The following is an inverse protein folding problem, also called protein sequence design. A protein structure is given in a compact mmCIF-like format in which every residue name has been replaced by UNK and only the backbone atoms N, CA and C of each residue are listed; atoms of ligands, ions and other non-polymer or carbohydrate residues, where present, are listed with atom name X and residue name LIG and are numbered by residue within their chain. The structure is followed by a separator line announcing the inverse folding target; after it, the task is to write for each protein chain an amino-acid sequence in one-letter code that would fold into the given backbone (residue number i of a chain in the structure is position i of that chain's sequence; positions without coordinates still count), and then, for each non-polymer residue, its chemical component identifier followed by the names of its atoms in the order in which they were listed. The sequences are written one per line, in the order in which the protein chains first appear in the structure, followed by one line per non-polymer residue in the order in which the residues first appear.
data_IF_717325000598
#
_entry.id   IF_717325000598
#
_cell.length_a   1.000
_cell.length_b   1.000
_cell.length_c   1.000
_cell.angle_alpha   90.00
_cell.angle_beta   90.00
_cell.angle_gamma   90.00
#
_symmetry.space_group_name_H-M   'P 1'
#
loop_
_entity.id
_entity.type
_entity.pdbx_description
1 polymer ?
#
# COMPACT_ATOMS: atom_id res chain seq x y z
N UNK A 1 19.64 -11.39 26.65
CA UNK A 1 20.15 -12.08 25.46
C UNK A 1 18.84 -11.28 24.30
N UNK A 2 19.27 -11.67 23.20
CA UNK A 2 18.34 -11.50 21.92
C UNK A 2 17.56 -12.53 21.47
N UNK A 3 16.57 -12.21 21.27
CA UNK A 3 16.16 -13.57 20.00
C UNK A 3 15.20 -12.71 19.02
N UNK A 4 15.40 -13.12 17.86
CA UNK A 4 14.38 -13.03 16.56
C UNK A 4 13.94 -14.35 16.60
N UNK A 5 12.29 -14.40 16.30
CA UNK A 5 11.84 -15.23 15.96
C UNK A 5 10.50 -14.53 14.25
N UNK A 6 10.26 -15.29 13.69
CA UNK A 6 9.25 -14.95 12.34
C UNK A 6 8.43 -15.77 12.67
N UNK A 7 6.92 -15.49 12.57
CA UNK A 7 5.89 -15.69 12.80
C UNK A 7 5.24 -16.53 11.63
N UNK A 8 5.57 -15.16 10.50
CA UNK A 8 4.90 -14.89 8.90
C UNK A 8 5.70 -14.52 8.44
N UNK A 9 5.85 -14.72 7.00
CA UNK A 9 6.19 -13.75 5.83
C UNK A 9 7.74 -14.86 5.58
N UNK A 10 7.75 -15.77 5.60
CA UNK A 10 9.23 -16.98 5.47
C UNK A 10 8.77 -17.40 4.17
N UNK A 11 7.83 -17.63 3.91
CA UNK A 11 7.77 -18.40 2.66
C UNK A 11 5.87 -17.97 1.69
N UNK A 12 5.97 -17.31 2.11
CA UNK A 12 4.72 -16.74 1.67
C UNK A 12 4.38 -14.98 1.52
N UNK A 13 3.76 -14.78 0.51
CA UNK A 13 3.65 -13.00 0.50
C UNK A 13 2.84 -12.62 1.04
N UNK A 14 2.90 -11.19 1.68
CA UNK A 14 2.05 -10.54 2.92
C UNK A 14 1.78 -11.45 4.44
N UNK A 15 1.24 -10.77 5.69
CA UNK A 15 1.38 -10.90 6.68
C UNK A 15 2.62 -11.08 7.16
N UNK A 16 3.44 -10.30 7.09
CA UNK A 16 4.79 -10.87 7.47
C UNK A 16 4.84 -9.81 8.77
N UNK A 17 5.20 -10.91 9.56
CA UNK A 17 4.99 -10.43 11.41
C UNK A 17 6.54 -10.92 11.64
N UNK A 18 7.41 -10.01 12.71
CA UNK A 18 8.36 -10.65 13.14
C UNK A 18 8.95 -10.32 14.50
N UNK A 19 9.16 -10.49 15.18
CA UNK A 19 9.81 -9.94 16.81
C UNK A 19 10.67 -10.15 17.20
N UNK A 20 11.96 -8.92 17.39
CA UNK A 20 12.96 -8.84 18.16
C UNK A 20 12.44 -8.76 19.83
N UNK A 21 13.02 -9.46 20.65
CA UNK A 21 12.65 -9.49 21.99
C UNK A 21 13.87 -9.90 22.98
N UNK A 22 14.14 -8.76 23.95
CA UNK A 22 15.04 -8.50 25.08
C UNK A 22 14.93 -9.20 26.19
N UNK A 23 15.19 -8.96 27.47
CA UNK A 23 15.01 -9.22 28.22
C UNK A 23 14.01 -7.85 29.08
N UNK A 24 13.87 -7.19 28.02
CA UNK A 24 13.00 -5.66 28.60
C UNK A 24 11.97 -5.16 27.88
N UNK A 25 12.14 -5.67 26.23
CA UNK A 25 11.23 -5.43 25.70
C UNK A 25 10.95 -6.24 24.26
N UNK A 26 9.94 -6.30 23.48
CA UNK A 26 9.74 -6.71 22.27
C UNK A 26 9.32 -5.64 21.25
N UNK A 27 10.25 -5.75 19.95
CA UNK A 27 10.18 -4.96 18.84
C UNK A 27 9.06 -5.83 17.66
N UNK A 28 8.12 -5.55 16.91
CA UNK A 28 7.39 -6.51 16.53
C UNK A 28 7.53 -5.27 14.87
N UNK A 29 7.70 -6.37 14.06
CA UNK A 29 7.67 -5.81 12.59
C UNK A 29 6.44 -6.13 11.62
N UNK A 30 5.46 -4.84 11.69
CA UNK A 30 4.48 -5.43 11.12
C UNK A 30 3.33 -6.06 11.12
N UNK A 31 2.22 -5.68 10.86
CA UNK A 31 1.30 -6.69 11.76
C UNK A 31 -0.03 -6.59 10.87
N UNK A 32 -0.16 -6.81 9.35
CA UNK A 32 -0.92 -6.92 8.50
C UNK A 32 -1.76 -8.45 8.05
N UNK A 33 -2.93 -8.75 7.37
CA UNK A 33 -2.92 -10.07 6.73
C UNK A 33 -2.02 -11.11 6.19
N UNK A 34 -1.99 -11.98 6.52
CA UNK A 34 -1.16 -13.29 5.49
C UNK A 34 -2.01 -13.31 4.56
N UNK A 35 -1.28 -13.84 3.05
CA UNK A 35 -2.27 -14.26 2.15
C UNK A 35 -3.58 -14.40 2.13
N UNK A 36 -4.45 -13.42 1.33
CA UNK A 36 -5.92 -13.68 1.54
C UNK A 36 -6.71 -15.27 0.74
N UNK A 37 -5.93 -15.90 0.92
CA UNK A 37 -6.45 -17.00 0.20
C UNK A 37 -6.88 -18.22 1.62
N UNK A 38 -6.55 -17.64 2.18
CA UNK A 38 -7.12 -18.24 4.29
C UNK A 38 -8.12 -17.50 4.39
N UNK A 39 -8.90 -16.36 3.67
CA UNK A 39 -10.28 -15.61 4.17
C UNK A 39 -10.80 -15.97 2.87
N UNK A 40 -11.62 -16.82 2.70
CA UNK A 40 -12.79 -16.88 2.27
C UNK A 40 -14.36 -15.83 2.45
N UNK A 41 -14.54 -15.22 1.24
CA UNK A 41 -15.08 -14.33 1.12
C UNK A 41 -16.59 -14.78 1.56
N UNK A 42 -16.91 -16.12 1.54
CA UNK A 42 -18.13 -16.77 2.10
C UNK A 42 -18.15 -17.31 3.37
N UNK A 43 -17.47 -16.93 4.45
CA UNK A 43 -17.09 -17.37 5.62
C UNK A 43 -16.82 -15.87 6.36
N UNK A 44 -17.56 -15.46 6.54
CA UNK A 44 -17.61 -14.06 7.41
C UNK A 44 -16.76 -14.16 8.98
N UNK A 45 -15.59 -13.36 8.93
CA UNK A 45 -15.26 -13.37 10.84
C UNK A 45 -16.42 -12.92 11.90
N UNK A 46 -16.56 -12.54 12.85
CA UNK A 46 -17.41 -12.51 13.73
C UNK A 46 -16.75 -11.29 13.82
N UNK A 47 -17.93 -9.93 14.09
CA UNK A 47 -17.91 -8.71 14.27
C UNK A 47 -17.12 -8.34 15.62
N UNK A 48 -17.60 -9.06 16.82
CA UNK A 48 -17.13 -8.66 18.23
C UNK A 48 -15.93 -9.32 18.04
N UNK A 49 -15.11 -10.74 17.80
CA UNK A 49 -14.08 -11.48 17.98
C UNK A 49 -13.33 -11.57 16.54
N UNK A 50 -13.32 -10.82 15.87
CA UNK A 50 -12.68 -10.53 14.34
C UNK A 50 -11.29 -11.01 14.64
N UNK A 51 -10.66 -10.13 15.61
CA UNK A 51 -9.17 -10.25 15.94
C UNK A 51 -8.84 -11.93 16.73
N UNK A 52 -9.85 -12.75 17.01
CA UNK A 52 -9.73 -13.94 17.43
C UNK A 52 -9.86 -15.29 16.44
N UNK A 53 -10.76 -14.77 15.96
CA UNK A 53 -11.40 -15.35 14.45
C UNK A 53 -9.83 -15.29 13.07
N UNK A 54 -9.46 -14.12 12.99
CA UNK A 54 -8.58 -13.88 11.97
C UNK A 54 -7.30 -14.71 12.46
N UNK A 55 -6.57 -14.44 14.33
CA UNK A 55 -5.55 -15.27 14.85
C UNK A 55 -5.68 -16.69 14.25
N UNK A 56 -7.26 -17.20 14.63
CA UNK A 56 -7.17 -18.60 14.75
C UNK A 56 -7.25 -19.36 13.13
N UNK A 57 -6.97 -18.52 12.73
CA UNK A 57 -7.22 -18.41 10.58
C UNK A 57 -6.09 -18.68 10.26
N UNK A 58 -5.15 -18.34 11.26
CA UNK A 58 -3.57 -17.87 10.86
C UNK A 58 -3.37 -16.99 9.97
N UNK A 59 -4.66 -15.90 9.50
CA UNK A 59 -4.30 -14.38 9.09
C UNK A 59 -3.46 -13.48 9.89
N UNK A 60 -3.50 -13.69 11.36
CA UNK A 60 -3.38 -12.82 12.19
C UNK A 60 -2.35 -13.92 12.84
N UNK A 61 -0.96 -12.97 13.25
CA UNK A 61 0.07 -13.79 14.32
C UNK A 61 -0.86 -13.58 15.70
N UNK A 62 -0.32 -14.61 16.52
CA UNK A 62 -0.55 -15.30 17.86
C UNK A 62 0.43 -14.69 18.57
N UNK A 63 0.14 -13.53 19.32
CA UNK A 63 1.49 -12.90 20.20
C UNK A 63 1.10 -12.84 21.19
N UNK A 64 1.77 -12.90 22.60
CA UNK A 64 2.04 -12.35 23.79
C UNK A 64 1.85 -10.95 24.42
N UNK A 65 1.41 -10.71 24.55
CA UNK A 65 1.73 -8.83 24.74
C UNK A 65 0.92 -7.93 24.06
N UNK A 66 -0.07 -8.62 22.76
CA UNK A 66 -0.82 -7.58 22.09
C UNK A 66 -2.01 -7.61 21.76
N UNK A 67 -2.71 -8.42 22.16
CA UNK A 67 -4.15 -8.10 22.08
C UNK A 67 -4.75 -7.43 23.58
N UNK A 68 -6.17 -7.26 23.76
CA UNK A 68 -6.79 -6.93 24.89
C UNK A 68 -7.08 -8.28 25.53
N UNK A 69 -7.28 -7.70 27.16
CA UNK A 69 -8.04 -8.99 27.79
C UNK A 69 -8.53 -10.09 27.09
N UNK A 70 -9.78 -9.87 26.41
CA UNK A 70 -10.63 -10.61 26.32
C UNK A 70 -10.57 -11.76 24.71
N UNK A 71 -9.51 -10.82 23.97
CA UNK A 71 -9.30 -11.66 22.70
C UNK A 71 -7.97 -12.46 23.49
N UNK A 72 -7.12 -11.73 24.30
CA UNK A 72 -5.67 -12.66 24.68
C UNK A 72 -6.41 -13.85 25.06
N UNK A 73 -7.64 -13.90 26.44
CA UNK A 73 -7.85 -15.19 26.60
C UNK A 73 -8.26 -16.27 25.87
N UNK A 74 -9.08 -15.62 25.08
CA UNK A 74 -9.94 -16.32 23.66
C UNK A 74 -8.95 -17.26 23.13
N UNK A 75 -7.71 -16.87 22.81
CA UNK A 75 -6.57 -17.44 22.23
C UNK A 75 -5.78 -18.15 23.10
N UNK A 76 -5.77 -17.67 24.36
CA UNK A 76 -5.22 -18.51 25.44
C UNK A 76 -3.62 -17.92 25.56
N UNK A 77 -3.13 -16.55 25.48
CA UNK A 77 -2.46 -15.69 25.53
C UNK A 77 -2.25 -14.84 26.55
N UNK A 78 -1.39 -14.23 26.96
CA UNK A 78 -1.31 -12.97 27.55
C UNK A 78 -1.55 -11.86 27.30
N UNK A 79 -2.68 -11.09 27.47
CA UNK A 79 -3.13 -9.60 27.46
C UNK A 79 -1.87 -8.12 27.19
N UNK A 80 -2.28 -7.52 26.54
CA UNK A 80 -1.27 -6.29 26.50
C UNK A 80 -1.21 -6.03 28.08
N UNK A 81 -2.17 -5.69 28.89
CA UNK A 81 -1.90 -5.30 30.45
C UNK A 81 -1.28 -6.15 31.23
N UNK A 82 -1.29 -7.40 30.66
CA UNK A 82 -0.80 -8.41 31.74
C UNK A 82 0.50 -9.10 31.37
N UNK A 83 1.29 -8.36 30.62
CA UNK A 83 2.62 -8.76 29.44
C UNK A 83 3.58 -7.89 31.12
N UNK A 84 5.06 -8.40 31.12
CA UNK A 84 5.83 -7.63 31.79
C UNK A 84 6.30 -7.16 31.08
N UNK A 85 6.53 -6.97 29.55
CA UNK A 85 7.66 -6.71 28.80
C UNK A 85 6.98 -5.33 27.96
N UNK A 86 7.78 -4.65 27.97
CA UNK A 86 7.85 -3.30 27.14
C UNK A 86 7.33 -3.65 25.51
N UNK A 87 6.11 -4.00 24.89
CA UNK A 87 5.80 -4.03 23.72
C UNK A 87 5.04 -3.28 22.97
N UNK A 88 5.51 -3.17 21.91
CA UNK A 88 5.77 -2.21 20.33
C UNK A 88 6.15 -2.53 19.39
N UNK A 89 4.81 -1.84 18.63
CA UNK A 89 5.28 -2.12 16.91
C UNK A 89 5.75 -0.77 16.17
N UNK A 90 6.82 -1.55 15.28
CA UNK A 90 7.06 -0.60 14.16
C UNK A 90 6.53 -0.88 12.72
N UNK A 91 5.90 -0.57 12.30
CA UNK A 91 4.96 -0.42 10.28
C UNK A 91 6.35 -0.01 9.25
N UNK A 92 6.61 -0.86 8.07
CA UNK A 92 7.29 -0.80 7.46
C UNK A 92 6.51 0.50 5.86
N UNK A 93 5.59 0.14 6.40
CA UNK A 93 4.28 0.69 5.08
C UNK A 93 2.82 0.19 5.31
N UNK A 94 1.84 1.00 4.31
CA UNK A 94 0.67 1.37 4.42
C UNK A 94 0.13 0.82 3.55
N UNK A 95 0.70 -0.45 3.13
CA UNK A 95 0.35 -1.53 2.84
C UNK A 95 -0.46 -2.89 3.47
N UNK A 96 -1.55 -2.97 2.71
CA UNK A 96 -2.95 -3.80 3.92
C UNK A 96 -2.20 -5.33 4.28
N UNK A 97 -1.14 -5.85 3.97
CA UNK A 97 -0.35 -7.05 4.27
C UNK A 97 0.47 -6.44 5.21
N UNK A 98 0.75 -5.31 5.59
CA UNK A 98 1.72 -5.03 6.74
C UNK A 98 1.24 -4.09 7.84
N UNK A 99 0.10 -3.69 7.31
CA UNK A 99 -0.61 -2.87 8.70
C UNK A 99 -2.13 -3.04 8.50
N UNK A 100 -2.65 -4.10 8.00
CA UNK A 100 -4.21 -3.95 7.93
C UNK A 100 -4.41 -5.01 8.98
N UNK A 101 -3.99 -5.10 10.13
CA UNK A 101 -4.31 -5.93 11.97
C UNK A 101 -4.38 -4.72 12.50
N UNK A 102 -3.57 -3.45 12.14
CA UNK A 102 -3.27 -2.35 13.34
C UNK A 102 -4.26 -2.26 14.56
N UNK A 103 -6.05 -1.81 13.48
CA UNK A 103 -7.00 -1.83 14.22
C UNK A 103 -7.28 -3.47 15.59
N UNK A 104 -6.87 -4.29 15.53
CA UNK A 104 -7.03 -5.49 16.23
C UNK A 104 -6.11 -5.75 17.36
N UNK A 105 -5.03 -4.56 17.37
CA UNK A 105 -3.95 -4.47 18.50
C UNK A 105 -4.93 -4.25 20.02
N UNK A 106 -4.63 -3.98 21.10
CA UNK A 106 -4.61 -3.25 21.79
C UNK A 106 -4.35 -2.05 21.72
N UNK A 107 -5.20 -0.64 21.67
CA UNK A 107 -5.26 0.36 21.83
C UNK A 107 -4.60 1.18 22.29
N UNK A 108 -4.17 0.86 23.34
CA UNK A 108 -3.10 1.24 23.93
C UNK A 108 -1.46 1.04 23.55
N UNK A 109 -1.31 -0.25 23.00
CA UNK A 109 -0.08 -0.79 22.47
C UNK A 109 0.26 0.69 21.67
N UNK A 110 1.62 0.82 22.04
CA UNK A 110 2.47 1.87 20.86
C UNK A 110 2.81 1.61 19.46
N UNK A 111 2.34 1.77 18.28
CA UNK A 111 2.29 1.87 17.50
C UNK A 111 3.53 2.98 16.47
N UNK A 112 4.88 2.74 16.01
CA UNK A 112 5.82 3.46 15.82
C UNK A 112 5.77 3.10 13.52
N UNK A 113 6.02 4.02 13.36
CA UNK A 113 6.14 4.26 11.80
C UNK A 113 6.64 5.78 11.16
N UNK A 114 7.07 5.84 9.59
CA UNK A 114 7.21 7.12 9.42
C UNK A 114 6.31 8.36 10.10
N UNK A 115 6.62 9.64 9.92
CA UNK A 115 5.70 10.65 9.90
C UNK A 115 5.01 10.56 8.68
N UNK A 116 4.68 10.61 7.71
CA UNK A 116 4.41 10.21 6.26
C UNK A 116 3.64 8.95 6.74
N UNK A 117 3.71 7.95 6.36
CA UNK A 117 3.13 6.60 6.67
C UNK A 117 1.71 7.16 7.89
N UNK A 118 2.05 7.99 9.01
CA UNK A 118 1.12 8.33 9.96
C UNK A 118 -0.11 9.02 9.46
N UNK A 119 0.90 9.90 8.85
CA UNK A 119 -0.07 11.13 7.73
C UNK A 119 -1.35 10.28 6.80
N UNK A 120 -0.22 9.00 6.47
CA UNK A 120 -1.42 8.58 4.96
C UNK A 120 -2.48 7.80 5.98
N UNK A 121 -2.23 6.91 6.95
CA UNK A 121 -2.71 5.87 7.88
C UNK A 121 -4.20 6.71 8.11
N UNK A 122 -4.05 7.68 8.89
CA UNK A 122 -5.36 8.92 9.26
C UNK A 122 -6.37 9.04 8.68
N UNK A 123 -5.63 9.18 7.00
CA UNK A 123 -6.49 9.43 5.67
C UNK A 123 -6.71 7.95 5.44
N UNK A 124 -6.14 7.32 5.28
CA UNK A 124 -6.88 5.92 4.78
C UNK A 124 -8.29 5.62 6.09
N UNK A 125 -8.03 6.03 7.42
CA UNK A 125 -8.85 5.75 8.51
C UNK A 125 -10.03 6.86 8.42
N UNK A 126 -10.18 7.82 7.57
CA UNK A 126 -10.91 8.93 7.67
C UNK A 126 -11.69 8.61 6.35
N UNK A 127 -11.44 8.09 5.02
CA UNK A 127 -11.61 7.74 3.89
C UNK A 127 -12.69 5.94 4.35
N UNK A 128 -12.29 5.65 5.52
CA UNK A 128 -13.18 4.01 5.56
C UNK A 128 -11.98 3.15 4.87
N UNK A 129 -11.05 3.35 4.24
CA UNK A 129 -10.00 2.36 3.64
C UNK A 129 -8.90 1.67 4.21
N UNK A 130 -9.34 1.07 5.50
CA UNK A 130 -9.12 0.38 6.41
C UNK A 130 -10.25 -0.92 6.90
N UNK A 131 -9.42 -1.89 7.28
CA UNK A 131 -9.94 -3.20 7.65
C UNK A 131 -11.25 -3.51 8.32
N UNK A 132 -11.13 -2.74 9.69
CA UNK A 132 -12.17 -2.86 10.83
C UNK A 132 -12.62 -1.62 11.44
N UNK A 133 -11.14 -0.96 11.91
CA UNK A 133 -10.77 0.08 13.00
C UNK A 133 -9.42 0.41 12.45
N UNK A 134 -9.47 2.34 13.04
CA UNK A 134 -7.79 2.42 13.20
C UNK A 134 -7.74 1.98 14.21
N UNK A 135 -6.31 2.03 14.76
CA UNK A 135 -5.11 1.82 15.92
C UNK A 135 -5.48 3.39 16.67
N UNK A 136 -5.56 3.72 17.86
CA UNK A 136 -5.49 5.39 17.97
C UNK A 136 -3.69 5.68 18.71
N UNK A 137 -3.30 4.61 19.10
CA UNK A 137 -1.51 5.25 19.92
C UNK A 137 -0.75 5.01 18.59
N UNK A 138 -0.78 5.84 17.47
CA UNK A 138 -0.15 5.39 16.71
C UNK A 138 1.05 6.44 16.68
N UNK A 139 2.16 6.62 16.25
CA UNK A 139 3.17 7.60 16.48
C UNK A 139 4.26 7.93 15.76
N UNK A 140 4.23 9.13 15.03
CA UNK A 140 5.12 9.27 13.56
C UNK A 140 6.33 10.08 13.99
N UNK A 141 7.02 9.50 13.37
CA UNK A 141 9.08 9.28 13.76
C UNK A 141 9.52 10.08 12.39
N UNK A 142 9.70 11.35 11.98
CA UNK A 142 11.27 11.77 11.11
C UNK A 142 11.84 10.89 10.82
N UNK A 143 12.13 10.45 9.65
CA UNK A 143 13.17 9.86 8.88
C UNK A 143 14.72 10.76 9.37
N UNK A 144 15.57 9.58 9.88
CA UNK A 144 16.82 9.67 10.42
C UNK A 144 16.65 10.24 11.54
N UNK A 145 15.61 9.82 12.79
CA UNK A 145 15.49 10.35 13.83
C UNK A 145 15.37 8.79 14.84
N UNK A 146 15.36 8.30 15.94
CA UNK A 146 15.73 7.06 16.36
C UNK A 146 14.92 7.49 18.03
N UNK A 147 14.20 5.96 18.33
CA UNK A 147 13.72 6.43 19.58
C UNK A 147 13.88 5.20 20.42
N UNK A 148 13.57 4.94 21.50
CA UNK A 148 14.51 3.96 22.57
C UNK A 148 12.87 3.62 23.18
N UNK A 149 12.82 2.10 23.73
CA UNK A 149 11.65 1.40 24.36
C UNK A 149 12.39 0.53 24.92
N UNK A 150 12.69 0.46 25.93
CA UNK A 150 13.24 -0.52 27.02
C UNK A 150 15.37 0.03 26.93
N UNK A 151 15.50 -1.89 26.36
CA UNK A 151 16.39 -1.49 25.85
C UNK A 151 16.78 -1.74 24.36
N UNK A 152 15.97 -1.16 23.62
CA UNK A 152 15.61 -1.39 22.03
C UNK A 152 16.08 -0.08 21.72
N UNK A 153 16.86 0.37 20.50
CA UNK A 153 16.70 1.74 19.95
C UNK A 153 16.59 1.36 18.56
N UNK A 154 15.85 2.26 18.17
CA UNK A 154 14.97 1.98 16.66
C UNK A 154 15.37 3.37 16.04
N UNK A 155 16.32 3.36 14.54
CA UNK A 155 16.29 4.45 13.73
C UNK A 155 15.52 4.18 12.84
N UNK A 156 14.94 5.49 12.11
CA UNK A 156 14.18 5.00 10.96
C UNK A 156 14.70 6.09 9.78
N UNK A 157 14.79 5.42 8.80
CA UNK A 157 15.06 5.56 7.39
C UNK A 157 13.91 5.27 6.08
N UNK A 158 14.05 6.54 5.66
CA UNK A 158 13.54 6.62 4.13
C UNK A 158 14.14 5.58 3.19
N UNK A 159 12.91 4.59 2.47
CA UNK A 159 12.62 3.88 1.52
C UNK A 159 11.93 4.30 0.11
N UNK A 160 12.17 4.15 -0.77
CA UNK A 160 11.42 4.50 -2.24
C UNK A 160 10.78 2.56 -2.26
N UNK A 161 9.32 2.68 -2.01
CA UNK A 161 7.93 1.80 -2.64
C UNK A 161 7.28 2.77 -2.69
N UNK A 162 6.05 2.01 -3.73
CA UNK A 162 4.93 2.73 -4.19
C UNK A 162 3.90 2.76 -3.48
N UNK A 163 4.19 3.37 -1.76
CA UNK A 163 3.57 4.12 -1.11
C UNK A 163 4.37 5.20 -0.12
N UNK A 164 3.62 6.47 -0.44
CA UNK A 164 4.34 7.26 0.74
C UNK A 164 4.39 7.04 1.90
N UNK A 165 5.59 7.06 2.80
CA UNK A 165 6.06 7.08 4.25
C UNK A 165 6.86 5.94 4.31
N UNK A 166 6.79 4.85 3.27
CA UNK A 166 7.85 4.16 3.22
C UNK A 166 9.32 3.86 3.78
N UNK A 167 9.13 2.91 4.78
CA UNK A 167 10.88 3.49 5.47
C UNK A 167 11.47 2.02 5.84
N UNK A 168 12.44 1.58 6.09
CA UNK A 168 13.24 1.02 6.36
C UNK A 168 13.84 1.06 8.36
N UNK A 169 14.63 0.18 8.94
CA UNK A 169 14.88 0.13 9.92
C UNK A 169 16.10 -0.49 10.35
N UNK A 170 16.70 0.90 11.35
CA UNK A 170 18.01 0.31 12.14
C UNK A 170 17.66 -0.25 13.63
N UNK A 171 17.46 -1.03 13.87
CA UNK A 171 17.48 -2.03 15.14
C UNK A 171 18.59 -2.13 16.18
N UNK A 172 18.95 -1.50 17.46
CA UNK A 172 20.04 -1.53 18.08
C UNK A 172 19.73 -2.17 19.67
N UNK A 173 19.73 -3.31 19.83
CA UNK A 173 19.59 -4.37 21.06
C UNK A 173 21.39 -4.66 21.83
N UNK A 174 21.22 -5.12 23.14
CA UNK A 174 22.43 -5.75 23.50
C UNK A 174 23.00 -6.70 22.90
N UNK A 175 22.46 -7.40 22.07
CA UNK A 175 22.70 -8.38 21.40
C UNK A 175 23.81 -8.11 20.05
N UNK A 176 23.19 -7.22 19.43
CA UNK A 176 23.25 -6.71 18.33
C UNK A 176 22.52 -5.62 17.44
N UNK A 177 23.34 -5.63 16.13
CA UNK A 177 22.23 -4.39 15.09
C UNK A 177 21.21 -5.49 14.30
N UNK A 178 19.99 -4.94 13.95
CA UNK A 178 19.20 -5.96 12.52
C UNK A 178 18.53 -4.65 12.00
N UNK A 179 18.88 -4.97 10.93
CA UNK A 179 18.32 -3.82 9.42
C UNK A 179 17.12 -4.85 9.11
N UNK A 180 16.20 -4.09 9.47
CA UNK A 180 14.52 -4.58 8.57
C UNK A 180 14.19 -3.36 7.45
N UNK A 181 14.07 -4.04 6.36
CA UNK A 181 14.16 -3.27 4.95
C UNK A 181 12.24 -2.99 4.63
N UNK A 182 11.07 -3.88 5.33
CA UNK A 182 9.83 -3.52 4.54
C UNK A 182 10.39 -3.93 3.22
N UNK A 183 9.51 -3.41 2.50
CA UNK A 183 9.48 -3.46 0.98
C UNK A 183 10.11 -2.23 0.34
N UNK A 184 10.96 -2.21 -0.68
CA UNK A 184 11.33 -1.71 -1.42
C UNK A 184 11.33 -1.82 -2.77
N UNK A 185 11.79 -0.87 -3.74
CA UNK A 185 12.00 -1.03 -5.39
C UNK A 185 13.09 0.04 -5.82
N UNK A 186 13.84 -0.13 -6.92
CA UNK A 186 15.35 0.88 -7.28
C UNK A 186 14.36 1.32 -9.15
N UNK A 187 13.17 1.03 -9.38
CA UNK A 187 12.39 1.51 -10.55
C UNK A 187 11.21 2.50 -9.66
N UNK A 188 11.27 2.58 -8.70
CA UNK A 188 10.18 4.24 -8.22
C UNK A 188 11.31 5.50 -9.11
N UNK A 189 10.48 6.80 -8.42
CA UNK A 189 11.45 7.62 -8.87
C UNK A 189 12.36 8.58 -7.91
N UNK A 190 12.88 7.66 -6.65
CA UNK A 190 13.91 7.76 -5.74
C UNK A 190 14.72 6.37 -5.58
N UNK A 191 15.17 6.43 -6.67
CA UNK A 191 16.08 4.98 -6.53
C UNK A 191 17.16 5.59 -5.53
N UNK A 192 17.52 6.80 -5.53
CA UNK A 192 19.10 7.15 -4.62
C UNK A 192 18.48 6.25 -3.22
N UNK A 193 17.47 7.10 -3.12
CA UNK A 193 16.84 6.51 -1.44
C UNK A 193 17.14 5.30 -0.83
N UNK A 194 16.27 4.75 -1.57
CA UNK A 194 16.99 2.91 -1.33
C UNK A 194 18.03 2.70 -1.26
N UNK A 195 19.40 3.27 -2.08
CA UNK A 195 20.37 3.27 -1.96
C UNK A 195 21.11 3.55 -1.28
N UNK A 196 20.80 4.78 -0.70
CA UNK A 196 21.39 5.77 0.86
C UNK A 196 21.13 4.60 1.73
N UNK A 197 19.39 4.44 1.92
CA UNK A 197 19.25 3.48 3.09
C UNK A 197 20.62 2.04 2.91
N UNK A 198 21.04 1.37 1.87
CA UNK A 198 21.61 0.14 2.04
C UNK A 198 23.17 0.78 2.14
N UNK A 199 23.00 1.59 2.33
CA UNK A 199 24.76 2.20 2.72
C UNK A 199 25.05 2.57 3.95
N UNK A 200 24.03 3.70 4.44
CA UNK A 200 23.71 3.47 5.79
C UNK A 200 23.47 2.42 6.86
N UNK A 201 23.25 0.78 6.10
CA UNK A 201 22.56 -0.59 6.88
C UNK A 201 24.13 -1.55 7.01
N UNK A 202 25.23 -0.69 6.22
CA UNK A 202 26.14 -1.65 6.10
C UNK A 202 26.62 -1.98 7.64
N UNK A 203 27.17 -3.07 8.04
CA UNK A 203 27.77 -3.71 9.18
C UNK A 203 26.95 -3.89 10.31
N UNK A 204 25.19 -4.20 9.96
CA UNK A 204 25.21 -4.71 10.60
C UNK A 204 24.81 -5.92 10.86
N UNK A 205 24.38 -6.99 11.76
CA UNK A 205 24.48 -8.34 12.65
C UNK A 205 23.49 -9.12 11.65
N UNK A 206 22.24 -8.80 11.18
CA UNK A 206 21.07 -9.13 10.55
C UNK A 206 20.71 -8.29 9.61
N UNK A 207 19.91 -9.00 8.28
CA UNK A 207 19.55 -8.35 7.24
C UNK A 207 18.41 -9.14 7.38
N UNK A 208 17.18 -8.86 7.77
CA UNK A 208 16.07 -9.04 7.24
C UNK A 208 15.28 -8.04 6.08
N UNK A 209 15.12 -8.87 5.09
CA UNK A 209 14.46 -8.13 3.34
C UNK A 209 14.09 -8.88 3.24
N UNK A 210 12.80 -8.09 2.24
CA UNK A 210 11.66 -8.85 1.26
C UNK A 210 12.62 -9.87 0.19
N UNK A 211 12.04 -10.48 -0.35
CA UNK A 211 12.54 -11.44 -1.52
C UNK A 211 11.53 -11.89 -2.45
N UNK A 212 10.01 -10.82 -2.79
CA UNK A 212 9.19 -11.25 -3.81
C UNK A 212 9.49 -11.41 -5.06
N UNK A 213 10.50 -10.70 -5.29
CA UNK A 213 11.01 -11.65 -7.12
C UNK A 213 12.27 -12.90 -6.93
N UNK A 214 12.48 -13.37 -5.71
CA UNK A 214 13.04 -14.61 -6.02
C UNK A 214 12.51 -15.80 -5.25
N UNK A 215 11.03 -15.40 -4.89
CA UNK A 215 10.13 -16.46 -3.71
C UNK A 215 9.85 -17.68 -4.35
N UNK A 216 10.06 -17.96 -5.80
CA UNK A 216 9.29 -18.49 -6.79
C UNK A 216 10.81 -20.16 -6.68
N UNK A 217 9.95 -21.26 -6.29
CA UNK A 217 11.28 -22.69 -6.23
C UNK A 217 11.35 -22.55 -7.61
N UNK A 218 11.00 -22.56 -8.48
CA UNK A 218 11.38 -23.16 -9.90
C UNK A 218 12.71 -22.43 -10.37
N UNK A 219 12.65 -20.83 -9.82
CA UNK A 219 13.58 -19.75 -9.85
C UNK A 219 15.25 -20.02 -9.80
N UNK A 220 15.96 -20.33 -10.72
CA UNK A 220 17.54 -20.39 -10.82
C UNK A 220 17.75 -19.13 -10.81
N UNK A 221 17.92 -18.79 -9.40
CA UNK A 221 18.82 -17.00 -9.11
C UNK A 221 19.91 -17.11 -10.36
N UNK A 222 20.81 -17.99 -10.86
CA UNK A 222 22.05 -18.10 -11.33
C UNK A 222 22.10 -18.11 -12.66
N UNK A 223 21.00 -18.50 -13.38
CA UNK A 223 20.37 -18.54 -14.61
C UNK A 223 19.40 -16.85 -14.81
N UNK A 224 19.31 -16.32 -13.66
CA UNK A 224 18.33 -14.65 -13.82
C UNK A 224 19.86 -13.72 -14.64
N UNK A 225 19.43 -13.58 -16.45
CA UNK A 225 20.23 -13.13 -16.84
C UNK A 225 19.10 -11.37 -17.16
N UNK A 226 20.17 -10.27 -17.16
CA UNK A 226 19.37 -9.14 -16.92
C UNK A 226 18.35 -9.10 -18.05
N UNK A 227 17.32 -8.46 -18.08
CA UNK A 227 16.25 -8.77 -18.83
C UNK A 227 17.06 -7.57 -20.15
N UNK A 228 16.34 -8.24 -21.24
CA UNK A 228 16.86 -7.94 -23.06
C UNK A 228 16.01 -6.17 -22.84
N UNK A 229 14.62 -6.17 -22.20
CA UNK A 229 13.89 -4.96 -22.50
C UNK A 229 14.45 -3.92 -21.16
N UNK A 230 14.49 -2.83 -21.53
CA UNK A 230 14.47 -1.78 -20.37
C UNK A 230 13.84 -2.08 -19.18
N UNK A 231 14.48 -1.32 -18.28
CA UNK A 231 13.62 -1.27 -16.95
C UNK A 231 12.22 -0.22 -16.91
N UNK A 232 11.12 -0.93 -16.51
CA UNK A 232 10.11 -0.18 -16.56
C UNK A 232 9.81 0.47 -15.32
N UNK A 233 10.34 1.88 -15.26
CA UNK A 233 10.82 2.87 -13.87
C UNK A 233 9.43 3.63 -14.12
N UNK A 234 9.13 4.39 -13.02
CA UNK A 234 8.06 5.03 -12.86
C UNK A 234 7.88 6.60 -13.78
N UNK A 235 9.30 6.78 -14.38
CA UNK A 235 9.59 7.87 -15.56
C UNK A 235 9.17 7.38 -16.57
N UNK A 236 9.59 6.12 -17.01
CA UNK A 236 9.46 5.30 -18.00
C UNK A 236 7.70 5.30 -18.15
N UNK A 237 7.08 5.11 -17.00
CA UNK A 237 5.81 5.15 -17.14
C UNK A 237 5.17 6.85 -17.78
N UNK A 238 5.24 7.38 -17.10
CA UNK A 238 5.25 8.49 -17.09
C UNK A 238 5.68 9.51 -18.96
N UNK A 239 6.18 8.60 -19.06
CA UNK A 239 6.86 9.34 -20.92
C UNK A 239 6.18 8.69 -21.71
N UNK A 240 5.34 7.37 -21.37
CA UNK A 240 4.96 6.42 -22.31
C UNK A 240 3.20 7.12 -21.97
N UNK A 241 2.84 7.39 -20.83
CA UNK A 241 1.73 8.03 -20.74
C UNK A 241 1.34 9.52 -21.24
N UNK A 242 2.49 10.28 -21.68
CA UNK A 242 2.59 11.63 -22.34
C UNK A 242 2.31 11.11 -23.52
N UNK A 243 3.19 10.36 -23.85
CA UNK A 243 3.20 9.89 -25.85
C UNK A 243 1.87 9.30 -26.20
N UNK A 244 1.21 8.08 -25.50
CA UNK A 244 -0.31 7.83 -25.44
C UNK A 244 -1.08 9.32 -25.61
N UNK A 245 -1.01 9.75 -24.87
CA UNK A 245 -1.97 11.19 -24.61
C UNK A 245 -2.32 12.34 -25.65
N UNK A 246 -0.45 12.18 -26.94
CA UNK A 246 -0.88 12.86 -27.50
C UNK A 246 -1.31 12.34 -29.09
N UNK A 247 -1.83 10.98 -28.69
CA UNK A 247 -1.68 10.02 -29.94
C UNK A 247 -3.22 10.17 -29.87
N UNK A 248 -3.92 10.17 -28.60
CA UNK A 248 -5.61 9.41 -28.55
C UNK A 248 -6.53 11.13 -29.06
N UNK A 249 -7.28 10.80 -28.72
CA UNK A 249 -8.43 12.01 -29.48
C UNK A 249 -9.57 11.27 -28.50
N UNK A 250 -9.51 10.80 -27.48
CA UNK A 250 -10.98 10.82 -26.84
C UNK A 250 -9.96 10.45 -25.05
N UNK A 251 -11.30 9.22 -24.61
CA UNK A 251 -11.39 9.68 -23.14
C UNK A 251 -10.02 8.32 -23.02
N UNK A 252 -8.98 8.99 -22.05
CA UNK A 252 -7.88 7.85 -21.74
C UNK A 252 -8.36 7.48 -20.26
N UNK A 253 -8.39 6.16 -19.95
CA UNK A 253 -8.57 5.34 -18.83
C UNK A 253 -7.84 4.81 -18.16
N UNK A 254 -7.15 5.28 -16.81
CA UNK A 254 -6.02 4.66 -15.76
C UNK A 254 -6.35 4.10 -14.52
N UNK A 255 -5.54 2.89 -14.55
CA UNK A 255 -6.13 2.31 -13.15
C UNK A 255 -5.08 2.09 -12.29
N UNK A 256 -4.36 3.08 -11.87
CA UNK A 256 -3.30 2.79 -10.80
C UNK A 256 -3.29 2.42 -9.71
N UNK A 257 -2.74 1.87 -8.80
CA UNK A 257 -2.58 0.71 -7.29
C UNK A 257 -3.32 2.21 -6.55
N UNK A 258 -4.28 2.05 -5.88
CA UNK A 258 -5.03 3.48 -4.57
C UNK A 258 -3.96 3.69 -4.18
N UNK A 259 -2.85 3.36 -3.16
CA UNK A 259 -2.44 4.18 -2.44
C UNK A 259 -1.31 4.65 -2.80
N UNK A 260 -0.83 4.65 -4.51
CA UNK A 260 0.54 5.13 -5.43
C UNK A 260 0.04 6.62 -5.21
N UNK A 261 0.03 7.69 -4.19
CA UNK A 261 -0.19 8.89 -4.12
C UNK A 261 0.50 9.48 -5.24
N UNK A 262 2.15 9.24 -4.87
CA UNK A 262 3.35 10.12 -5.97
C UNK A 262 2.81 9.99 -7.44
N UNK A 263 2.56 8.36 -7.67
CA UNK A 263 2.21 8.47 -9.30
C UNK A 263 1.29 9.04 -9.31
N UNK A 264 0.24 8.97 -8.90
CA UNK A 264 -0.86 10.04 -9.19
C UNK A 264 -0.79 11.69 -9.35
N UNK A 265 0.10 12.39 -8.28
CA UNK A 265 0.41 13.49 -8.30
C UNK A 265 1.54 13.58 -10.23
N UNK A 266 2.32 12.61 -10.54
CA UNK A 266 3.29 12.56 -11.40
C UNK A 266 2.25 12.70 -12.74
N UNK A 267 1.00 11.88 -12.66
CA UNK A 267 -0.01 12.17 -13.49
C UNK A 267 -0.29 13.21 -13.75
N UNK A 268 -1.31 14.01 -12.54
CA UNK A 268 -1.63 15.36 -12.98
C UNK A 268 -0.35 16.22 -14.35
N UNK A 269 0.73 16.12 -13.58
CA UNK A 269 1.60 16.69 -14.40
C UNK A 269 2.02 16.21 -16.04
N UNK A 270 1.76 15.19 -15.72
CA UNK A 270 1.84 14.59 -16.98
C UNK A 270 0.43 14.98 -18.27
N UNK A 271 -0.63 14.46 -17.62
CA UNK A 271 -1.81 15.19 -18.39
C UNK A 271 -1.84 16.55 -18.76
N UNK A 272 -1.05 17.36 -17.81
CA UNK A 272 -1.23 19.38 -18.19
C UNK A 272 -0.22 19.15 -19.22
N UNK A 273 0.99 18.73 -19.19
CA UNK A 273 1.75 18.45 -20.30
C UNK A 273 1.31 18.14 -21.52
N UNK A 274 0.33 17.24 -21.87
CA UNK A 274 -0.20 16.97 -23.11
C UNK A 274 -1.74 17.37 -23.38
N UNK A 275 -2.33 19.00 -22.17
CA UNK A 275 -2.94 19.59 -22.53
C UNK A 275 -4.28 18.84 -21.95
N UNK A 276 -4.59 18.04 -21.36
CA UNK A 276 -5.10 17.20 -20.88
C UNK A 276 -5.37 17.48 -18.81
N UNK A 277 -6.12 17.19 -18.49
CA UNK A 277 -6.53 16.75 -16.62
C UNK A 277 -6.69 15.55 -16.23
N UNK A 278 -6.08 14.82 -14.88
CA UNK A 278 -6.50 13.61 -14.59
C UNK A 278 -7.54 14.60 -13.84
N UNK A 279 -8.57 13.53 -14.14
CA UNK A 279 -9.85 13.62 -13.44
C UNK A 279 -9.64 12.32 -12.44
N UNK A 280 -9.84 12.00 -11.28
CA UNK A 280 -9.90 10.93 -9.79
C UNK A 280 -10.85 10.79 -9.36
N UNK A 281 -11.54 9.78 -8.07
CA UNK A 281 -12.38 9.43 -8.03
C UNK A 281 -11.96 10.33 -6.13
N UNK A 282 -13.14 10.36 -5.49
CA UNK A 282 -13.12 11.39 -4.36
C UNK A 282 -12.28 11.14 -3.35
N UNK A 283 -11.88 9.79 -3.55
CA UNK A 283 -10.77 9.15 -1.96
C UNK A 283 -9.16 9.31 -2.62
N UNK A 284 -8.51 8.64 -3.87
CA UNK A 284 -7.80 9.40 -4.66
C UNK A 284 -7.48 10.97 -4.70
N UNK A 285 -8.32 11.74 -4.92
CA UNK A 285 -8.18 13.18 -4.70
C UNK A 285 -7.73 13.73 -3.12
N UNK A 286 -8.47 12.99 -2.34
CA UNK A 286 -8.45 13.33 -0.64
C UNK A 286 -7.11 12.81 -0.55
N UNK A 287 -6.22 11.83 -0.73
CA UNK A 287 -5.02 11.42 -0.51
C UNK A 287 -3.93 12.51 -0.91
N UNK A 288 -4.19 12.62 -2.65
CA UNK A 288 -3.09 13.50 -3.64
C UNK A 288 -3.66 14.86 -2.76
N UNK A 289 -4.13 15.49 -2.07
CA UNK A 289 -4.57 16.81 -1.68
C UNK A 289 -3.48 17.07 -0.31
N UNK A 290 -3.74 15.55 0.43
CA UNK A 290 -3.34 15.39 1.71
C UNK A 290 -1.32 15.93 1.74
N UNK A 291 -0.64 15.44 0.60
CA UNK A 291 0.42 15.07 0.31
C UNK A 291 0.56 16.26 -0.78
N UNK A 292 -0.11 16.48 -1.53
CA UNK A 292 0.17 17.81 -2.82
C UNK A 292 -1.05 18.71 -2.95
N UNK A 293 -0.98 19.70 -1.71
CA UNK A 293 -1.89 20.41 -1.25
C UNK A 293 -1.81 21.78 -2.69
N UNK A 294 -0.94 21.78 -3.46
CA UNK A 294 -0.61 22.56 -4.75
C UNK A 294 -1.28 22.20 -6.54
N UNK A 295 -1.58 20.65 -6.19
CA UNK A 295 -2.40 19.98 -7.25
C UNK A 295 -3.38 20.50 -7.27
N UNK A 296 -3.65 20.85 -8.97
CA UNK A 296 -5.15 21.04 -9.46
C UNK A 296 -6.29 19.64 -9.30
N UNK A 297 -6.99 19.42 -7.94
CA UNK A 297 -8.02 18.07 -7.80
C UNK A 297 -9.22 17.89 -8.44
N UNK A 298 -9.64 17.22 -9.63
CA UNK A 298 -10.44 17.15 -10.62
C UNK A 298 -11.03 15.86 -9.95
N UNK A 299 -12.36 16.19 -9.48
CA UNK A 299 -13.06 15.11 -8.95
C UNK A 299 -14.10 14.56 -9.71
N UNK A 300 -13.93 12.89 -10.08
CA UNK A 300 -15.66 12.60 -10.96
C UNK A 300 -16.69 12.53 -9.96
N UNK A 301 -17.70 12.95 -10.55
CA UNK A 301 -19.27 13.19 -9.49
C UNK A 301 -19.66 11.33 -9.42
N UNK A 302 -19.08 10.62 -10.11
CA UNK A 302 -19.62 8.94 -10.02
C UNK A 302 -18.90 8.15 -9.94
N UNK A 303 -17.94 8.92 -8.79
CA UNK A 303 -16.80 8.07 -8.33
C UNK A 303 -17.07 7.16 -6.48
N UNK A 304 -16.00 6.69 -6.50
CA UNK A 304 -15.77 6.05 -5.34
C UNK A 304 -15.55 6.85 -4.17
N UNK A 305 -16.09 7.37 -3.36
CA UNK A 305 -15.83 8.63 -2.36
C UNK A 305 -16.20 10.19 -2.73
N UNK A 306 -16.84 10.21 -4.42
CA UNK A 306 -17.50 11.70 -4.42
C UNK A 306 -18.61 11.92 -3.65
N UNK A 307 -18.25 13.48 -3.04
CA UNK A 307 -18.87 14.18 -2.13
C UNK A 307 -18.62 16.00 -2.72
N UNK A 308 -19.93 16.24 -3.06
CA UNK A 308 -19.64 17.75 -3.22
C UNK A 308 -19.73 18.61 -2.38
N UNK A 309 -19.89 18.25 -1.23
CA UNK A 309 -19.97 19.43 -0.17
C UNK A 309 -18.12 19.59 0.78
N UNK A 310 -17.80 18.02 0.31
CA UNK A 310 -15.89 18.07 1.13
C UNK A 310 -15.40 18.78 -0.35
N UNK A 311 -16.01 18.62 -1.67
CA UNK A 311 -15.02 18.82 -2.76
C UNK A 311 -15.36 20.61 -2.93
N UNK A 312 -16.58 21.12 -2.84
CA UNK A 312 -16.65 22.33 -2.52
C UNK A 312 -15.84 23.25 -1.02
N UNK A 313 -15.77 22.50 0.23
CA UNK A 313 -14.71 22.67 1.26
C UNK A 313 -13.42 22.80 1.00
N UNK A 314 -12.94 21.81 -0.11
CA UNK A 314 -11.72 21.79 -0.56
C UNK A 314 -11.28 22.56 -1.32
N UNK A 315 -11.83 22.57 -2.39
CA UNK A 315 -11.87 24.02 -3.66
C UNK A 315 -11.44 22.71 -4.40
N UNK A 316 -12.19 21.61 -4.45
CA UNK A 316 -12.07 20.83 -5.74
C UNK A 316 -12.96 21.27 -7.20
N UNK A 317 -12.49 20.72 -8.47
CA UNK A 317 -13.54 21.16 -9.14
C UNK A 317 -14.15 19.74 -9.39
N UNK A 318 -15.94 19.50 -9.43
CA UNK A 318 -16.18 18.32 -10.11
C UNK A 318 -16.69 18.63 -11.56
N UNK A 319 -15.93 16.80 -12.21
CA UNK A 319 -16.80 16.83 -13.25
C UNK A 319 -17.54 16.05 -13.57
N UNK A 320 -18.53 16.11 -14.31
CA UNK A 320 -20.15 15.47 -14.85
C UNK A 320 -19.27 14.47 -16.02
N UNK A 321 -20.27 13.13 -15.99
CA UNK A 321 -20.57 12.08 -16.67
C UNK A 321 -20.56 13.51 -18.31
N UNK A 322 -21.51 13.93 -18.35
CA UNK A 322 -21.96 15.03 -19.70
C UNK A 322 -20.48 16.02 -19.93
N UNK A 323 -19.64 15.79 -18.86
CA UNK A 323 -18.59 16.84 -19.62
C UNK A 323 -17.48 15.55 -20.10
N UNK A 324 -17.39 14.49 -19.58
CA UNK A 324 -16.40 13.73 -19.71
C UNK A 324 -16.86 13.14 -21.34
N UNK A 325 -17.99 12.79 -21.69
CA UNK A 325 -18.80 12.78 -23.01
C UNK A 325 -18.51 13.69 -24.14
N UNK A 326 -18.59 15.18 -23.58
CA UNK A 326 -18.81 15.89 -24.65
C UNK A 326 -16.95 16.37 -24.97
N UNK A 327 -16.70 16.20 -23.84
CA UNK A 327 -15.01 16.92 -24.24
C UNK A 327 -13.69 15.30 -23.69
N UNK A 328 -14.12 14.98 -24.04
CA UNK A 328 -13.13 13.17 -23.81
C UNK A 328 -11.60 13.41 -23.98
N UNK A 329 -11.62 14.44 -25.04
CA UNK A 329 -9.74 14.19 -25.36
C UNK A 329 -9.38 15.41 -24.45
N UNK A 330 -10.20 16.07 -23.66
CA UNK A 330 -9.57 16.53 -22.75
C UNK A 330 -9.11 16.47 -21.26
N UNK A 331 -9.65 14.96 -20.88
CA UNK A 331 -9.54 14.53 -19.99
C UNK A 331 -8.74 13.13 -19.90
N UNK A 332 -7.74 12.50 -18.70
CA UNK A 332 -7.62 11.24 -18.37
C UNK A 332 -8.66 10.94 -17.38
N UNK A 333 -9.19 9.90 -16.82
CA UNK A 333 -9.83 9.27 -15.87
C UNK A 333 -9.66 8.16 -15.41
N UNK A 334 -9.11 8.76 -13.79
CA UNK A 334 -8.50 7.28 -12.98
C UNK A 334 -9.76 6.32 -12.74
N UNK A 335 -9.94 5.45 -12.78
CA UNK A 335 -11.27 4.55 -12.13
C UNK A 335 -10.58 2.95 -11.24
N UNK A 336 -10.96 3.33 -10.46
CA UNK A 336 -10.93 1.91 -9.19
C UNK A 336 -11.81 1.17 -10.18
N UNK A 337 -11.23 -0.53 -9.32
CA UNK A 337 -11.65 -1.19 -9.84
C UNK A 337 -13.46 -1.57 -9.71
N UNK A 338 -13.86 -1.42 -8.26
CA UNK A 338 -15.00 -1.37 -7.28
C UNK A 338 -16.53 -0.29 -8.48
N UNK A 339 -15.49 0.55 -9.45
CA UNK A 339 -16.33 1.43 -9.91
C UNK A 339 -16.48 1.32 -11.52
N UNK A 340 -15.94 0.25 -12.23
CA UNK A 340 -15.74 -0.12 -13.43
C UNK A 340 -17.44 -0.06 -14.22
N UNK A 341 -18.30 -0.35 -14.05
CA UNK A 341 -19.45 0.08 -14.48
C UNK A 341 -19.79 1.26 -14.73
N UNK A 342 -18.86 2.66 -14.89
CA UNK A 342 -19.51 3.37 -15.46
C UNK A 342 -18.26 3.70 -16.84
N UNK A 343 -17.44 2.53 -16.74
CA UNK A 343 -17.10 2.43 -18.32
C UNK A 343 -17.90 2.29 -19.51
N UNK A 344 -18.64 1.60 -18.48
CA UNK A 344 -19.60 0.71 -19.70
C UNK A 344 -20.88 2.27 -20.44
N UNK A 345 -21.27 2.94 -19.43
CA UNK A 345 -21.19 4.30 -20.20
C UNK A 345 -20.88 5.61 -20.80
N UNK A 346 -19.53 5.26 -20.62
CA UNK A 346 -18.32 6.42 -20.97
C UNK A 346 -17.90 5.39 -22.50
N UNK A 347 -18.43 4.05 -22.98
CA UNK A 347 -17.77 3.09 -23.84
C UNK A 347 -17.66 3.93 -25.22
N UNK A 348 -18.15 4.61 -25.70
CA UNK A 348 -18.48 5.63 -26.60
C UNK A 348 -17.19 6.53 -26.98
N UNK A 349 -16.60 7.07 -26.05
CA UNK A 349 -15.40 8.04 -26.09
C UNK A 349 -14.17 7.50 -25.84
N UNK A 350 -14.12 6.13 -25.12
CA UNK A 350 -12.88 5.55 -24.58
C UNK A 350 -12.34 5.41 -25.55
N UNK A 351 -10.76 5.31 -25.51
CA UNK A 351 -10.18 5.13 -26.79
C UNK A 351 -8.69 4.69 -26.22
N UNK A 352 -8.38 4.12 -24.81
CA UNK A 352 -7.32 3.81 -24.44
C UNK A 352 -7.71 3.77 -22.76
N UNK A 353 -7.43 2.05 -22.29
CA UNK A 353 -7.46 2.50 -21.19
C UNK A 353 -5.86 1.81 -21.08
N UNK A 354 -5.27 1.80 -20.06
CA UNK A 354 -4.04 1.60 -19.45
C UNK A 354 -4.29 1.22 -17.41
N UNK A 355 -3.79 -0.28 -17.83
CA UNK A 355 -3.61 -0.59 -16.42
C UNK A 355 -2.32 -0.66 -15.94
N UNK A 356 -2.12 0.09 -14.25
CA UNK A 356 -1.21 0.53 -13.78
C UNK A 356 -1.16 -0.23 -12.40
N UNK A 357 -1.87 -0.33 -11.76
CA UNK A 357 -2.56 -1.55 -10.82
C UNK A 357 -1.44 -2.85 -10.89
N UNK A 358 -0.81 -3.33 -9.83
CA UNK A 358 0.24 -4.92 -10.41
C UNK A 358 -0.67 -5.98 -10.98
N UNK A 359 -0.12 -7.06 -11.07
CA UNK A 359 -0.39 -8.24 -11.85
C UNK A 359 -0.85 -9.15 -10.60
N UNK A 360 -1.95 -9.91 -10.65
CA UNK A 360 -3.01 -10.39 -9.44
C UNK A 360 -1.91 -11.22 -8.71
N UNK A 361 -1.72 -11.59 -7.53
CA UNK A 361 -0.99 -12.21 -7.01
C UNK A 361 -1.20 -13.60 -6.68
N UNK A 362 -2.31 -14.02 -7.47
CA UNK A 362 -2.80 -15.45 -7.56
C UNK A 362 -4.10 -15.53 -7.80
N UNK A 363 -4.82 -16.47 -7.98
CA UNK A 363 -6.07 -17.04 -8.15
C UNK A 363 -7.02 -16.12 -7.35
N UNK A 364 -6.84 -15.84 -6.00
CA UNK A 364 -7.14 -15.52 -4.60
C UNK A 364 -7.92 -13.54 -4.89
N UNK A 365 -7.03 -13.37 -6.20
CA UNK A 365 -7.60 -12.14 -6.92
C UNK A 365 -8.81 -11.59 -8.07
N UNK A 366 -9.91 -11.65 -7.73
CA UNK A 366 -11.23 -12.07 -8.80
C UNK A 366 -10.85 -10.59 -9.57
N UNK A 367 -10.12 -9.32 -9.38
CA UNK A 367 -10.41 -8.50 -9.72
C UNK A 367 -10.38 -8.19 -11.49
N UNK A 368 -8.59 -8.77 -11.51
CA UNK A 368 -8.36 -8.90 -12.72
C UNK A 368 -9.34 -9.24 -13.59
N UNK A 369 -9.94 -11.05 -13.62
CA UNK A 369 -10.66 -11.37 -14.05
C UNK A 369 -12.16 -10.77 -14.96
N UNK A 370 -12.75 -10.19 -13.52
CA UNK A 370 -13.61 -9.26 -13.81
C UNK A 370 -13.12 -7.88 -14.80
N UNK A 371 -12.63 -6.95 -14.28
CA UNK A 371 -11.58 -5.66 -15.41
C UNK A 371 -11.51 -6.12 -16.73
N UNK A 372 -10.75 -7.88 -16.79
CA UNK A 372 -11.02 -8.22 -18.34
C UNK A 372 -12.40 -8.31 -19.14
N UNK A 373 -13.28 -8.99 -18.38
CA UNK A 373 -14.88 -8.70 -18.70
C UNK A 373 -15.24 -7.54 -19.04
N UNK A 374 -15.27 -6.92 -18.44
CA UNK A 374 -15.87 -5.08 -18.42
C UNK A 374 -15.35 -4.63 -19.64
N UNK A 375 -13.77 -4.94 -19.43
CA UNK A 375 -13.13 -3.99 -20.88
C UNK A 375 -13.60 -4.98 -21.67
N UNK A 376 -13.74 -5.94 -22.39
CA UNK A 376 -14.46 -6.60 -23.84
C UNK A 376 -15.72 -5.84 -24.17
N UNK A 377 -16.65 -5.83 -22.59
CA UNK A 377 -18.08 -4.99 -23.49
C UNK A 377 -17.97 -3.03 -23.55
N UNK A 378 -16.83 -2.59 -22.92
CA UNK A 378 -16.25 -1.54 -22.63
C UNK A 378 -15.57 -1.17 -24.35
N UNK A 379 -14.72 -1.70 -24.45
CA UNK A 379 -14.03 -1.32 -25.74
C UNK A 379 -14.29 -1.35 -27.37
N UNK A 380 -14.21 -0.96 -27.92
CA UNK A 380 -14.49 -0.19 -29.37
C UNK A 380 -14.10 -1.71 -30.28
N UNK A 381 -12.77 -2.11 -30.26
CA UNK A 381 -12.38 -2.89 -30.85
C UNK A 381 -11.53 -4.23 -29.83
N UNK A 382 -11.97 -5.71 -30.22
CA UNK A 382 -11.13 -6.79 -28.68
C UNK A 382 -9.56 -6.50 -29.37
N UNK A 383 -8.98 -6.04 -30.25
CA UNK A 383 -7.74 -6.07 -31.00
C UNK A 383 -7.08 -5.10 -30.15
N UNK A 384 -7.52 -3.32 -29.29
CA UNK A 384 -7.00 -2.54 -29.07
C UNK A 384 -6.19 -3.35 -27.69
N UNK A 385 -5.45 -3.57 -27.56
CA UNK A 385 -4.61 -4.31 -26.60
C UNK A 385 -4.65 -3.71 -25.16
N UNK A 386 -4.69 -4.15 -24.28
CA UNK A 386 -3.75 -4.11 -22.88
C UNK A 386 -2.84 -3.78 -23.11
N UNK A 387 -1.72 -3.01 -22.91
CA UNK A 387 -0.40 -2.08 -22.74
C UNK A 387 -0.23 -2.83 -21.08
N UNK A 388 -0.33 -3.90 -20.79
CA UNK A 388 -0.11 -4.09 -19.45
C UNK A 388 1.17 -5.00 -19.52
N UNK A 389 2.24 -5.04 -19.00
CA UNK A 389 3.17 -5.71 -18.52
C UNK A 389 3.96 -5.37 -17.18
#
# INVERSE_FOLDING_TARGET
MTTLTFYNGLREIGGTFVVVETDEARCMFDFGFAVMDRMDDKIAVRYNECAADYARLGALASQDGIYDEETAKTLGLVSFENDKKKNFFVISHMHIDHMGGLGMLDQNLLVYMSEDSLKLYRRLEACGDIQVKGHKNCIGIPYGESFTVGDITVEVEAIDHDVIGACGYRITTPGGTICYTGDYRFHGFHPEITKAFGQKMKGVDVLITEGVTVSFDDVDILSLTKPEEPERSEEWLQDTICKESTEQKGLIIVNPYNRNVERLHHLIMTAQKTGRKLVMDGVQADYVQTFYPEDEILMYENSVGADAKKAEERGWSIITREELLSNPSKYILQQDYVNFYELMDLSSVITLYIHMDGAPLGDYDPSFGKMHRCLLYTSPSPRDGLLSR
#
